data_IF_904517237872
#
_entry.id   IF_904517237872
#
_cell.length_a   1.000
_cell.length_b   1.000
_cell.length_c   1.000
_cell.angle_alpha   90.00
_cell.angle_beta   90.00
_cell.angle_gamma   90.00
#
_symmetry.space_group_name_H-M   'P 1'
#
loop_
_entity.id
_entity.type
_entity.pdbx_description
1 polymer ?
#
# COMPACT_ATOMS: atom_id res chain seq x y z
N UNK A 1 51.92 33.12 24.08
CA UNK A 1 51.32 31.33 23.75
C UNK A 1 49.93 31.11 23.86
N UNK A 2 49.62 32.51 23.10
CA UNK A 2 48.14 32.20 22.58
C UNK A 2 47.66 32.44 20.90
N UNK A 3 47.72 32.20 20.35
CA UNK A 3 48.13 31.43 19.18
C UNK A 3 47.77 29.85 19.16
N UNK A 4 48.65 29.17 20.12
CA UNK A 4 48.29 27.64 20.30
C UNK A 4 46.95 27.33 20.82
N UNK A 5 46.43 28.48 21.72
CA UNK A 5 45.32 28.27 22.11
C UNK A 5 43.93 28.57 21.28
N UNK A 6 44.17 29.72 20.70
CA UNK A 6 43.34 30.11 19.50
C UNK A 6 43.04 28.91 18.80
N UNK A 7 44.06 28.18 17.87
CA UNK A 7 44.01 27.06 17.03
C UNK A 7 43.24 26.14 17.39
N UNK A 8 43.75 25.75 19.18
CA UNK A 8 42.80 24.90 19.93
C UNK A 8 41.64 24.47 19.34
N UNK A 9 41.16 25.68 19.98
CA UNK A 9 39.32 25.91 19.90
C UNK A 9 39.09 26.05 18.72
N UNK A 10 39.91 26.60 17.77
CA UNK A 10 39.34 26.86 16.08
C UNK A 10 39.14 24.95 15.64
N UNK A 11 40.24 23.96 16.29
CA UNK A 11 39.99 22.70 15.75
C UNK A 11 39.17 22.20 16.69
N UNK A 12 38.74 22.63 18.11
CA UNK A 12 37.38 21.77 18.26
C UNK A 12 36.08 22.06 17.93
N UNK A 13 36.27 23.56 17.90
CA UNK A 13 34.76 24.04 16.79
C UNK A 13 34.34 23.34 15.27
N UNK A 14 35.71 22.89 15.06
CA UNK A 14 34.88 22.53 13.46
C UNK A 14 35.01 20.95 13.85
N UNK A 15 36.07 20.26 14.94
CA UNK A 15 35.12 18.85 15.30
C UNK A 15 33.51 18.52 15.80
N UNK A 16 33.33 19.25 16.33
CA UNK A 16 31.97 19.95 17.05
C UNK A 16 31.05 19.60 15.77
N UNK A 17 31.35 20.65 14.54
CA UNK A 17 30.45 21.12 13.65
C UNK A 17 30.50 19.84 12.75
N UNK A 18 31.64 19.28 12.22
CA UNK A 18 31.53 18.20 11.73
C UNK A 18 30.77 17.01 12.18
N UNK A 19 31.31 16.84 13.77
CA UNK A 19 29.94 15.56 14.22
C UNK A 19 28.66 16.35 14.56
N UNK A 20 28.52 17.24 14.63
CA UNK A 20 26.99 17.88 14.24
C UNK A 20 26.49 17.64 12.89
N UNK A 21 27.11 17.41 12.02
CA UNK A 21 26.48 17.36 10.80
C UNK A 21 26.54 16.15 10.46
N UNK A 22 27.17 15.02 11.16
CA UNK A 22 27.40 13.39 11.13
C UNK A 22 26.29 12.93 11.53
N UNK A 23 26.24 13.65 12.98
CA UNK A 23 24.75 13.14 13.85
C UNK A 23 23.53 13.33 13.12
N UNK A 24 23.71 14.96 12.18
CA UNK A 24 21.98 15.31 11.68
C UNK A 24 21.81 14.38 10.22
N UNK A 25 22.53 13.88 9.79
CA UNK A 25 23.13 13.52 8.79
C UNK A 25 22.34 11.67 9.01
N UNK A 26 23.11 10.62 9.79
CA UNK A 26 22.83 10.03 9.43
C UNK A 26 21.81 10.01 11.17
N UNK A 27 20.94 8.65 11.15
CA UNK A 27 19.96 8.82 11.92
C UNK A 27 20.53 7.70 12.48
N UNK A 28 21.07 7.51 14.01
CA UNK A 28 21.73 6.18 14.42
C UNK A 28 20.45 6.00 14.99
N UNK A 29 19.49 6.21 15.72
CA UNK A 29 18.35 5.45 16.56
C UNK A 29 17.95 5.06 15.31
N UNK A 30 17.81 5.58 14.37
CA UNK A 30 16.86 4.14 13.81
C UNK A 30 17.75 2.97 13.01
N UNK A 31 19.22 3.23 13.00
CA UNK A 31 20.24 2.29 12.48
C UNK A 31 19.88 1.35 14.42
N UNK A 32 20.26 1.93 15.43
CA UNK A 32 20.26 0.86 16.30
C UNK A 32 18.69 -0.14 16.62
N UNK A 33 17.73 0.80 15.69
CA UNK A 33 16.23 0.25 16.37
C UNK A 33 16.35 -0.95 14.64
N UNK A 34 17.16 -0.87 13.69
CA UNK A 34 16.64 -1.82 12.45
C UNK A 34 18.17 -2.61 13.10
N UNK A 35 18.78 -3.02 13.70
CA UNK A 35 19.85 -3.65 14.28
C UNK A 35 19.50 -4.62 15.39
N UNK A 36 18.30 -4.39 16.10
CA UNK A 36 17.83 -5.19 16.96
C UNK A 36 16.56 -5.63 16.20
N UNK A 37 16.23 -5.18 15.66
CA UNK A 37 14.85 -5.80 14.37
C UNK A 37 15.29 -6.63 13.75
N UNK A 38 16.44 -7.32 13.51
CA UNK A 38 16.86 -8.42 12.77
C UNK A 38 17.21 -7.56 11.51
N UNK A 39 17.16 -6.66 11.05
CA UNK A 39 17.70 -6.05 9.26
C UNK A 39 18.89 -5.47 9.33
N UNK A 40 19.38 -6.23 8.26
CA UNK A 40 20.81 -5.72 8.30
C UNK A 40 21.32 -4.75 7.39
N UNK A 41 21.37 -3.48 7.75
CA UNK A 41 21.73 -2.51 7.09
C UNK A 41 22.89 -2.01 7.15
N UNK A 42 23.60 -1.34 6.04
CA UNK A 42 24.38 -0.56 6.05
C UNK A 42 24.90 0.74 6.31
N UNK A 43 25.02 1.27 7.61
CA UNK A 43 25.61 2.62 7.44
C UNK A 43 25.70 3.82 6.26
N UNK A 44 26.90 3.56 6.12
CA UNK A 44 27.06 4.21 4.76
C UNK A 44 26.67 4.15 3.36
N UNK A 45 26.17 2.80 2.86
CA UNK A 45 25.79 2.63 1.82
C UNK A 45 24.08 2.95 1.91
N UNK A 46 23.18 1.96 2.81
CA UNK A 46 21.94 2.29 2.82
C UNK A 46 20.98 3.42 3.13
N UNK A 47 21.76 4.24 4.53
CA UNK A 47 21.02 5.14 5.07
C UNK A 47 21.42 6.64 4.25
N UNK A 48 22.56 6.39 4.16
CA UNK A 48 23.34 7.93 3.50
C UNK A 48 22.78 7.52 1.94
N UNK A 49 23.03 6.89 1.62
CA UNK A 49 23.06 6.34 0.23
C UNK A 49 21.42 6.71 -0.03
N UNK A 50 20.35 6.51 0.92
CA UNK A 50 18.97 6.45 0.69
C UNK A 50 18.75 8.53 0.76
N UNK A 51 19.81 8.91 1.07
CA UNK A 51 19.25 10.71 1.72
C UNK A 51 19.76 11.02 0.35
N UNK A 52 21.04 10.58 -0.37
CA UNK A 52 21.42 10.97 -1.45
C UNK A 52 20.23 10.87 -2.75
N UNK A 53 20.12 9.53 -2.72
CA UNK A 53 18.49 9.58 -3.70
C UNK A 53 17.70 10.29 -3.66
N UNK A 54 17.65 11.33 -2.54
CA UNK A 54 16.16 11.66 -1.90
C UNK A 54 14.89 10.76 -1.52
N UNK A 55 15.48 9.65 -1.02
CA UNK A 55 14.61 8.61 -0.51
C UNK A 55 14.06 8.81 0.83
N UNK A 56 13.57 8.50 1.49
CA UNK A 56 12.98 8.99 3.16
C UNK A 56 13.69 7.60 3.77
N UNK A 57 14.77 7.35 4.52
CA UNK A 57 15.30 6.40 5.48
C UNK A 57 14.36 5.95 6.22
N UNK A 58 13.54 6.83 6.65
CA UNK A 58 12.70 6.57 7.83
C UNK A 58 11.41 5.72 6.94
N UNK A 59 10.91 5.99 6.23
CA UNK A 59 9.50 5.25 5.45
C UNK A 59 10.29 3.74 5.45
N UNK A 60 11.47 3.83 4.51
CA UNK A 60 12.07 2.20 3.99
C UNK A 60 12.10 1.45 5.14
N UNK A 61 13.42 1.89 6.71
CA UNK A 61 13.89 0.83 7.65
C UNK A 61 12.31 0.80 8.37
N UNK A 62 11.36 1.35 8.24
CA UNK A 62 9.82 1.55 9.42
C UNK A 62 9.42 -0.11 8.73
N UNK A 63 9.35 0.58 7.50
CA UNK A 63 8.69 -1.12 6.85
C UNK A 63 9.60 -1.98 6.15
N UNK A 64 10.96 -1.92 6.46
CA UNK A 64 11.63 -3.59 6.60
C UNK A 64 11.31 -3.95 7.44
N UNK A 65 11.54 -3.34 8.86
CA UNK A 65 10.95 -3.68 10.37
C UNK A 65 9.91 -4.48 10.36
N UNK A 66 8.96 -4.08 10.23
CA UNK A 66 7.55 -4.44 10.28
C UNK A 66 7.13 -5.52 8.95
N UNK A 67 8.24 -5.77 8.06
CA UNK A 67 8.27 -7.17 7.01
C UNK A 67 8.99 -8.17 7.45
N UNK A 68 10.26 -7.71 8.23
CA UNK A 68 11.33 -8.93 8.96
C UNK A 68 10.17 -9.48 10.28
N UNK A 69 9.83 -8.28 11.13
CA UNK A 69 9.20 -9.32 11.80
C UNK A 69 7.57 -9.76 11.63
N UNK A 70 7.29 -9.84 10.87
CA UNK A 70 6.12 -10.81 9.99
C UNK A 70 6.46 -11.94 9.51
N UNK A 71 7.89 -12.31 9.18
CA UNK A 71 8.67 -13.10 8.46
C UNK A 71 8.88 -12.68 7.12
N UNK A 72 8.84 -11.79 6.44
CA UNK A 72 8.88 -11.68 5.03
C UNK A 72 10.12 -10.62 5.00
N UNK A 73 11.05 -11.35 4.18
CA UNK A 73 12.71 -10.60 3.67
C UNK A 73 12.88 -10.19 2.62
N UNK A 74 12.72 -8.52 2.38
CA UNK A 74 12.56 -7.85 1.30
C UNK A 74 13.45 -7.10 1.38
N UNK A 75 13.90 -7.20 -0.31
CA UNK A 75 15.30 -6.46 -0.61
C UNK A 75 14.56 -4.76 -0.87
N UNK A 76 15.79 -4.46 0.22
CA UNK A 76 15.58 -2.40 0.14
C UNK A 76 15.63 -2.06 -1.18
N UNK A 77 16.30 -2.99 -1.78
CA UNK A 77 16.73 -1.59 -3.35
C UNK A 77 14.90 -1.46 -3.89
N UNK A 78 14.28 -2.71 -4.07
CA UNK A 78 12.92 -2.98 -4.44
C UNK A 78 12.06 -1.13 -3.57
N UNK A 79 12.04 -1.61 -2.29
CA UNK A 79 11.08 -0.96 -1.72
C UNK A 79 11.97 0.86 -1.78
N UNK A 80 13.28 1.11 -2.24
CA UNK A 80 13.35 2.20 -2.88
C UNK A 80 12.72 2.68 -3.90
N UNK A 81 13.01 1.24 -4.91
CA UNK A 81 12.69 2.01 -6.20
C UNK A 81 11.34 2.65 -6.29
N UNK A 82 10.34 1.67 -5.72
CA UNK A 82 9.05 2.06 -5.30
C UNK A 82 8.56 3.07 -4.99
N UNK A 83 9.47 3.77 -3.69
CA UNK A 83 9.22 4.90 -3.63
C UNK A 83 9.65 6.05 -4.47
N UNK A 84 10.69 5.89 -5.00
CA UNK A 84 11.12 6.69 -5.82
C UNK A 84 10.17 6.86 -7.52
N UNK A 85 9.36 5.50 -7.64
CA UNK A 85 8.16 5.97 -8.23
C UNK A 85 7.08 6.55 -8.09
N UNK A 86 7.22 6.92 -6.96
CA UNK A 86 6.14 7.80 -6.69
C UNK A 86 5.02 7.06 -5.71
N UNK A 87 5.33 5.52 -5.31
CA UNK A 87 4.52 4.73 -4.60
C UNK A 87 4.38 4.22 -3.43
N UNK A 88 3.23 4.26 -2.61
CA UNK A 88 3.01 4.21 -1.18
C UNK A 88 3.76 2.96 -0.77
N UNK A 89 4.97 2.73 -0.15
CA UNK A 89 5.71 1.78 0.40
C UNK A 89 5.21 1.17 1.81
N UNK A 90 4.43 1.93 2.72
CA UNK A 90 3.82 1.76 3.77
C UNK A 90 2.63 0.67 3.39
N UNK A 91 1.71 1.27 2.64
CA UNK A 91 0.73 0.51 2.20
C UNK A 91 0.89 -1.29 1.67
N UNK A 92 1.68 -1.13 0.68
CA UNK A 92 2.20 -2.48 0.04
C UNK A 92 2.97 -2.76 1.19
N UNK A 93 3.62 -2.91 1.70
CA UNK A 93 4.17 -3.67 2.64
C UNK A 93 3.31 -4.20 4.04
N UNK A 94 1.99 -3.37 4.61
CA UNK A 94 1.22 -4.18 5.23
C UNK A 94 0.00 -4.84 4.47
N UNK A 95 -0.07 -4.20 3.08
CA UNK A 95 -0.80 -5.66 2.12
C UNK A 95 0.18 -6.79 1.91
N UNK A 96 1.33 -7.01 2.20
CA UNK A 96 2.07 -8.23 1.78
C UNK A 96 2.08 -8.80 3.20
N UNK A 97 2.03 -8.30 4.52
CA UNK A 97 2.00 -8.73 5.43
C UNK A 97 0.69 -9.29 5.98
N UNK A 98 -0.31 -8.52 5.38
CA UNK A 98 -2.04 -9.07 5.49
C UNK A 98 -2.13 -10.32 4.50
N UNK A 99 -1.37 -10.22 3.91
CA UNK A 99 -1.41 -11.41 2.42
C UNK A 99 -0.73 -12.84 3.20
N UNK A 100 0.20 -12.64 3.74
CA UNK A 100 1.16 -13.35 4.25
C UNK A 100 0.33 -14.51 4.86
N UNK A 101 -0.08 -13.52 6.14
CA UNK A 101 -0.68 -14.12 7.41
C UNK A 101 -2.23 -14.81 6.75
N UNK A 102 -2.98 -14.14 5.73
CA UNK A 102 -4.07 -15.30 5.03
C UNK A 102 -3.76 -16.00 4.38
N UNK A 103 -2.59 -16.77 3.84
CA UNK A 103 -1.55 -17.57 2.78
C UNK A 103 -1.54 -17.41 1.93
N UNK A 104 -2.01 -15.62 1.57
CA UNK A 104 -1.97 -15.31 0.11
C UNK A 104 -0.92 -15.51 -0.94
N UNK A 105 -0.80 -15.61 -1.87
CA UNK A 105 0.78 -15.74 -2.62
C UNK A 105 0.28 -13.98 -3.32
N UNK A 106 1.12 -13.08 -2.68
CA UNK A 106 1.54 -12.15 -3.20
C UNK A 106 2.51 -11.33 -3.41
N UNK A 107 3.36 -11.76 -4.51
CA UNK A 107 4.70 -10.97 -4.59
C UNK A 107 4.86 -9.60 -4.48
N UNK A 108 5.80 -9.06 -3.80
CA UNK A 108 5.74 -7.50 -3.97
C UNK A 108 5.79 -6.42 -5.11
N UNK A 109 6.23 -7.26 -6.59
CA UNK A 109 6.29 -6.94 -7.90
C UNK A 109 4.83 -6.77 -8.05
N UNK A 110 3.90 -7.52 -7.83
CA UNK A 110 2.53 -7.71 -7.95
C UNK A 110 1.38 -6.52 -6.88
N UNK A 111 2.33 -6.43 -5.87
CA UNK A 111 1.52 -5.31 -4.87
C UNK A 111 2.03 -3.85 -5.23
N UNK A 112 3.22 -3.89 -5.67
CA UNK A 112 3.67 -2.63 -6.29
C UNK A 112 2.72 -1.98 -7.77
N UNK A 113 2.56 -3.43 -8.47
CA UNK A 113 1.90 -2.43 -9.88
C UNK A 113 0.25 -2.15 -9.46
N UNK A 114 -0.11 -2.80 -8.14
CA UNK A 114 -1.77 -2.82 -7.70
C UNK A 114 -1.57 -0.96 -7.24
N UNK A 115 -0.77 -0.65 -6.57
CA UNK A 115 -0.19 1.04 -5.96
C UNK A 115 -0.02 1.94 -6.92
N UNK A 116 0.50 1.33 -7.47
CA UNK A 116 1.13 2.39 -8.90
C UNK A 116 -0.15 2.26 -10.13
N UNK A 117 -1.02 1.45 -10.09
CA UNK A 117 -2.16 1.55 -10.82
C UNK A 117 -3.26 2.72 -9.98
N UNK A 118 -2.83 3.02 -8.80
CA UNK A 118 -3.96 4.02 -7.84
C UNK A 118 -4.99 3.47 -7.11
N UNK A 119 -4.66 1.64 -6.78
CA UNK A 119 -5.55 0.93 -5.91
C UNK A 119 -5.23 1.02 -4.60
N UNK A 120 -6.32 1.07 -3.57
CA UNK A 120 -5.36 0.70 -2.79
C UNK A 120 -5.66 -1.29 -2.70
N UNK A 121 -4.12 -1.46 -2.40
CA UNK A 121 -3.43 -2.96 -2.07
C UNK A 121 -3.75 -3.57 -0.97
N UNK A 122 -4.14 -3.18 0.14
CA UNK A 122 -4.29 -2.94 1.48
C UNK A 122 -5.67 -3.49 1.14
N UNK A 123 -6.93 -2.83 0.78
CA UNK A 123 -8.44 -3.11 1.20
C UNK A 123 -8.39 -3.87 -0.29
N UNK A 124 -7.50 -4.45 -1.36
CA UNK A 124 -7.78 -5.40 -2.03
C UNK A 124 -7.67 -6.39 -1.35
N UNK A 125 -6.54 -7.10 -0.76
CA UNK A 125 -6.05 -7.83 -0.28
C UNK A 125 -7.07 -8.51 1.29
N UNK A 126 -7.58 -7.31 2.34
CA UNK A 126 -8.94 -7.48 3.06
C UNK A 126 -10.04 -8.18 2.39
N UNK A 127 -10.47 -8.08 1.04
CA UNK A 127 -11.51 -8.10 0.33
C UNK A 127 -11.20 -9.78 -0.19
N UNK A 128 -10.28 -10.05 -0.49
CA UNK A 128 -10.23 -11.66 -0.86
C UNK A 128 -10.02 -12.19 0.07
N UNK A 129 -9.78 -12.37 1.63
CA UNK A 129 -9.64 -12.73 2.64
C UNK A 129 -10.81 -12.62 3.15
N UNK A 130 -11.59 -11.52 3.80
CA UNK A 130 -12.92 -11.64 4.17
C UNK A 130 -14.06 -10.01 3.27
N UNK A 131 -14.82 -11.44 2.28
CA UNK A 131 -15.33 -10.56 1.36
C UNK A 131 -16.64 -9.41 2.16
N UNK A 132 -17.01 -8.90 1.04
CA UNK A 132 -17.90 -7.32 1.53
C UNK A 132 -18.78 -7.72 1.13
N UNK A 133 -20.04 -7.25 1.85
CA UNK A 133 -21.44 -7.38 1.39
C UNK A 133 -21.71 -5.77 0.80
N UNK A 134 -22.18 -5.50 -0.25
CA UNK A 134 -22.12 -4.29 -1.31
C UNK A 134 -23.82 -4.10 -1.39
N UNK A 135 -24.91 -3.12 -1.02
CA UNK A 135 -26.16 -3.28 -1.51
C UNK A 135 -25.99 -2.37 -2.76
N UNK A 136 -27.03 -2.57 -3.85
CA UNK A 136 -27.55 -1.67 -4.61
C UNK A 136 -28.37 -0.86 -4.91
N UNK A 137 -28.59 0.57 -4.72
CA UNK A 137 -29.36 1.32 -5.04
C UNK A 137 -31.22 0.92 -5.79
N UNK A 138 -31.87 1.47 -5.19
CA UNK A 138 -33.35 0.60 -5.06
C UNK A 138 -33.83 0.99 -6.86
N UNK A 139 -33.52 0.19 -7.62
CA UNK A 139 -33.98 0.15 -9.02
C UNK A 139 -35.26 -0.39 -9.09
N UNK A 140 -35.76 0.24 -10.32
CA UNK A 140 -37.11 0.59 -10.29
C UNK A 140 -37.23 -0.10 -11.86
N UNK A 141 -38.33 -0.69 -12.77
CA UNK A 141 -38.49 -1.19 -13.88
C UNK A 141 -39.50 -1.60 -14.30
N UNK A 142 -40.33 -1.72 -15.12
CA UNK A 142 -41.74 -2.16 -15.89
C UNK A 142 -41.37 -2.96 -16.62
N UNK A 143 -42.21 -4.09 -15.91
CA UNK A 143 -42.35 -5.53 -16.97
C UNK A 143 -43.50 -5.23 -18.45
N UNK A 144 -43.65 -5.87 -19.03
CA UNK A 144 -44.24 -5.82 -20.67
C UNK A 144 -46.01 -5.68 -19.96
N UNK A 145 -46.34 -6.49 -19.17
CA UNK A 145 -47.89 -6.40 -18.47
C UNK A 145 -47.92 -5.02 -17.54
N UNK A 146 -47.54 -4.22 -17.66
CA UNK A 146 -47.33 -2.78 -16.94
C UNK A 146 -47.57 -2.72 -15.74
N UNK A 147 -46.64 -3.63 -14.69
CA UNK A 147 -46.24 -3.40 -13.32
C UNK A 147 -44.80 -3.30 -13.41
N UNK A 148 -44.87 -2.32 -11.95
CA UNK A 148 -43.77 -1.31 -11.78
C UNK A 148 -42.90 -2.30 -10.62
N UNK A 149 -41.79 -2.82 -10.76
CA UNK A 149 -41.10 -3.81 -9.93
C UNK A 149 -39.78 -2.86 -9.51
N UNK A 150 -39.61 -3.17 -8.32
CA UNK A 150 -38.26 -2.04 -6.98
C UNK A 150 -37.93 -3.14 -6.57
N UNK A 151 -36.37 -3.66 -6.73
CA UNK A 151 -35.76 -4.16 -6.75
C UNK A 151 -34.40 -3.97 -6.15
N UNK A 152 -33.96 -4.57 -5.04
CA UNK A 152 -32.80 -4.24 -4.22
C UNK A 152 -31.62 -5.96 -4.25
N UNK A 153 -30.59 -5.73 -4.28
CA UNK A 153 -29.64 -6.84 -4.71
C UNK A 153 -28.80 -6.88 -3.64
N UNK A 154 -28.57 -7.55 -2.57
CA UNK A 154 -27.84 -8.00 -1.72
C UNK A 154 -25.74 -8.53 -2.55
N UNK A 155 -25.14 -8.10 -2.84
CA UNK A 155 -23.66 -8.52 -3.27
C UNK A 155 -22.71 -8.82 -2.68
N UNK A 156 -22.43 -9.92 -2.75
CA UNK A 156 -21.19 -10.04 -1.96
C UNK A 156 -20.12 -9.86 -3.21
N UNK A 157 -19.12 -9.32 -2.94
CA UNK A 157 -18.26 -9.10 -3.80
C UNK A 157 -16.32 -10.03 -3.08
N UNK A 158 -15.23 -10.19 -4.11
CA UNK A 158 -14.35 -10.74 -3.67
C UNK A 158 -13.28 -10.28 -4.57
N UNK A 159 -12.41 -9.58 -3.85
CA UNK A 159 -11.35 -9.37 -5.19
C UNK A 159 -10.54 -10.75 -4.87
N UNK A 160 -10.16 -10.48 -6.60
CA UNK A 160 -8.56 -11.36 -7.04
C UNK A 160 -7.82 -10.35 -7.62
N UNK A 161 -7.21 -10.57 -6.92
CA UNK A 161 -5.51 -9.86 -7.26
C UNK A 161 -4.93 -10.02 -8.04
N UNK A 162 -5.16 -11.33 -9.11
CA UNK A 162 -4.32 -10.85 -10.43
C UNK A 162 -5.10 -10.03 -10.98
N UNK A 163 -6.07 -10.28 -11.09
CA UNK A 163 -7.16 -9.78 -12.29
C UNK A 163 -7.50 -8.07 -11.39
N UNK A 164 -7.07 -7.76 -10.23
CA UNK A 164 -7.18 -6.36 -9.92
C UNK A 164 -6.97 -4.83 -10.93
N UNK A 165 -6.03 -5.17 -11.52
CA UNK A 165 -5.26 -3.96 -12.43
C UNK A 165 -5.94 -4.02 -13.50
N UNK A 166 -6.51 -2.44 -13.84
CA UNK A 166 -7.92 -3.12 -14.90
C UNK A 166 -9.31 -3.55 -14.68
N UNK A 167 -9.34 -4.38 -13.46
CA UNK A 167 -10.74 -4.35 -12.94
C UNK A 167 -12.07 -3.63 -12.81
N UNK A 168 -13.05 -4.07 -12.84
CA UNK A 168 -14.23 -3.27 -12.50
C UNK A 168 -14.18 -2.99 -10.92
N UNK A 169 -14.66 -1.56 -10.35
CA UNK A 169 -14.85 -0.87 -9.08
C UNK A 169 -15.80 -0.92 -8.31
N UNK A 170 -16.33 -0.87 -7.66
CA UNK A 170 -17.46 -0.89 -6.65
C UNK A 170 -18.46 0.08 -7.63
N UNK A 171 -18.36 0.68 -8.13
CA UNK A 171 -19.40 1.83 -8.84
C UNK A 171 -19.93 1.18 -9.88
N UNK A 172 -18.60 0.60 -11.21
CA UNK A 172 -18.77 -0.33 -12.04
C UNK A 172 -19.53 -1.76 -11.86
N UNK A 173 -19.47 -2.64 -10.91
CA UNK A 173 -20.26 -3.65 -10.38
C UNK A 173 -21.56 -3.08 -9.93
N UNK A 174 -22.08 -1.95 -9.35
CA UNK A 174 -23.47 -1.83 -9.41
C UNK A 174 -24.53 -1.12 -10.38
N UNK A 175 -23.32 -0.47 -11.34
CA UNK A 175 -23.69 -0.04 -12.61
C UNK A 175 -24.35 -1.16 -13.57
N UNK A 176 -23.31 -2.64 -13.26
CA UNK A 176 -23.52 -3.83 -14.40
C UNK A 176 -25.17 -4.52 -13.96
N UNK A 177 -24.76 -4.58 -12.54
CA UNK A 177 -26.12 -5.35 -11.66
C UNK A 177 -26.90 -4.38 -11.98
N UNK A 178 -26.96 -3.13 -11.90
CA UNK A 178 -28.47 -2.38 -12.18
C UNK A 178 -28.80 -3.08 -13.59
N UNK A 179 -28.34 -2.93 -14.56
CA UNK A 179 -28.30 -2.94 -15.86
C UNK A 179 -28.78 -4.37 -16.20
N UNK A 180 -28.46 -5.35 -15.38
CA UNK A 180 -28.75 -6.73 -15.82
C UNK A 180 -30.21 -6.89 -14.83
N UNK A 181 -30.46 -5.90 -13.54
CA UNK A 181 -32.34 -6.11 -12.87
C UNK A 181 -33.18 -5.38 -14.13
N UNK A 182 -32.61 -4.30 -14.50
CA UNK A 182 -33.48 -3.14 -15.62
C UNK A 182 -33.70 -4.44 -16.73
N UNK A 183 -33.09 -4.72 -17.31
CA UNK A 183 -33.03 -5.53 -18.67
C UNK A 183 -34.01 -7.18 -18.18
N UNK A 184 -33.66 -7.69 -17.22
CA UNK A 184 -34.32 -8.93 -16.54
C UNK A 184 -35.45 -8.64 -16.44
N UNK A 185 -36.44 -7.53 -15.84
CA UNK A 185 -37.26 -6.91 -15.54
C UNK A 185 -38.25 -6.67 -16.83
N UNK A 186 -37.66 -5.49 -17.62
CA UNK A 186 -38.17 -5.16 -19.14
C UNK A 186 -38.42 -6.05 -19.74
N UNK A 187 -37.55 -7.14 -20.05
CA UNK A 187 -37.96 -8.76 -20.81
C UNK A 187 -39.13 -9.22 -20.74
N UNK A 188 -39.30 -9.04 -19.49
CA UNK A 188 -39.92 -10.46 -19.07
C UNK A 188 -41.64 -10.29 -19.59
N UNK A 189 -42.30 -11.26 -19.85
CA UNK A 189 -43.66 -11.15 -20.28
C UNK A 189 -45.08 -10.44 -19.05
N UNK A 190 -44.45 -11.10 -17.59
CA UNK A 190 -45.12 -10.53 -16.88
C UNK A 190 -44.29 -10.61 -15.65
N UNK A 191 -44.99 -9.55 -14.68
CA UNK A 191 -43.78 -9.54 -13.23
C UNK A 191 -43.98 -10.59 -12.01
N UNK A 192 -44.45 -11.92 -13.15
CA UNK A 192 -44.48 -12.98 -12.06
C UNK A 192 -43.37 -14.30 -12.44
N UNK A 193 -42.66 -13.49 -13.48
CA UNK A 193 -42.05 -14.29 -14.71
C UNK A 193 -40.55 -13.79 -13.84
N UNK A 194 -40.11 -12.69 -13.09
CA UNK A 194 -38.94 -11.85 -12.96
C UNK A 194 -38.65 -12.97 -11.78
#
# INVERSE_FOLDING_TARGET
MDVVGGLSILVIIVAIFILAVIVYFVPVGLFITAYFSGVKLKIFKDLVGMRLRKVSPYVIVRSLISATKAGLHLDTSLLEAHYLAGGNVINVVNALISANKANLDLSFEKAAAIDLAGRDVLEAVKMSVLPKVIETPVVSAVAKDGIQLKAIARITVRANLERLVGGAGEATILARVGEGIVSTIGSSESHKDV
#
